data_IF_192483592098
#
_entry.id   IF_192483592098
#
_cell.length_a   1.000
_cell.length_b   1.000
_cell.length_c   1.000
_cell.angle_alpha   90.00
_cell.angle_beta   90.00
_cell.angle_gamma   90.00
#
_symmetry.space_group_name_H-M   'P 1'
#
loop_
_entity.id
_entity.type
_entity.pdbx_description
1 polymer ?
2 non-polymer ?
3 non-polymer ?
4 water ?
#
# COMPACT_ATOMS: atom_id res chain seq x y z
N UNK A 1 -21.23 -11.71 -2.80
CA UNK A 1 -20.82 -12.12 -1.42
C UNK A 1 -20.01 -11.00 -0.78
N UNK A 2 -19.48 -11.19 0.44
CA UNK A 2 -18.64 -10.15 1.02
C UNK A 2 -17.41 -9.95 0.11
N UNK A 3 -16.58 -9.03 0.51
CA UNK A 3 -15.23 -8.87 -0.10
C UNK A 3 -14.32 -9.71 0.77
N UNK A 4 -13.31 -10.34 0.17
CA UNK A 4 -12.35 -11.12 0.93
C UNK A 4 -11.09 -10.29 1.22
N UNK A 5 -10.59 -10.43 2.42
CA UNK A 5 -9.43 -9.66 2.91
C UNK A 5 -8.47 -10.54 3.70
N UNK A 6 -7.21 -10.17 3.68
CA UNK A 6 -6.13 -10.84 4.44
C UNK A 6 -5.40 -9.80 5.27
N UNK A 7 -5.10 -10.11 6.51
CA UNK A 7 -4.21 -9.29 7.33
C UNK A 7 -2.76 -9.54 6.92
N UNK A 8 -1.98 -8.50 6.85
CA UNK A 8 -0.57 -8.65 6.44
C UNK A 8 0.28 -7.45 6.81
N UNK A 9 1.59 -7.59 6.79
CA UNK A 9 2.54 -6.50 6.82
C UNK A 9 3.27 -6.46 5.50
N UNK A 10 3.89 -5.32 5.22
CA UNK A 10 4.74 -5.13 4.03
C UNK A 10 6.12 -4.68 4.48
N UNK A 11 7.17 -5.16 3.81
CA UNK A 11 8.52 -4.56 3.95
C UNK A 11 9.09 -4.31 2.57
N UNK A 12 9.83 -3.22 2.41
CA UNK A 12 10.45 -2.92 1.10
C UNK A 12 11.60 -3.91 0.87
N UNK A 13 12.12 -3.96 -0.35
CA UNK A 13 13.09 -5.00 -0.73
C UNK A 13 14.41 -4.76 0.00
N UNK A 14 14.62 -3.55 0.52
CA UNK A 14 15.82 -3.23 1.34
C UNK A 14 15.58 -3.75 2.75
N UNK A 15 14.36 -4.23 3.03
CA UNK A 15 13.87 -4.84 4.29
C UNK A 15 13.57 -3.76 5.35
N UNK A 16 13.05 -2.61 4.94
CA UNK A 16 12.49 -1.60 5.89
C UNK A 16 11.01 -1.91 6.13
N UNK A 17 10.57 -1.77 7.38
CA UNK A 17 9.19 -1.94 7.84
C UNK A 17 8.49 -0.58 7.73
N UNK A 18 7.15 -0.64 7.73
CA UNK A 18 6.27 0.56 7.60
C UNK A 18 5.59 0.82 8.93
N UNK A 19 5.68 2.07 9.38
CA UNK A 19 5.05 2.52 10.66
C UNK A 19 4.20 3.76 10.35
N UNK A 20 3.14 3.99 11.13
CA UNK A 20 2.36 5.26 11.05
C UNK A 20 3.25 6.40 11.58
N UNK A 21 3.31 7.52 10.85
CA UNK A 21 4.13 8.73 11.13
C UNK A 21 3.20 9.93 11.36
N UNK A 22 2.29 9.79 12.32
CA UNK A 22 1.11 10.67 12.48
C UNK A 22 -0.14 9.96 11.98
N UNK A 23 -1.32 10.61 12.02
CA UNK A 23 -2.56 9.93 11.67
C UNK A 23 -2.65 9.52 10.19
N UNK A 24 -2.01 10.28 9.28
CA UNK A 24 -2.25 10.16 7.82
C UNK A 24 -0.95 10.04 7.00
N UNK A 25 0.13 9.63 7.63
CA UNK A 25 1.39 9.39 6.89
C UNK A 25 1.95 8.05 7.33
N UNK A 26 2.60 7.34 6.40
CA UNK A 26 3.42 6.15 6.72
C UNK A 26 4.87 6.52 6.44
N UNK A 27 5.79 5.96 7.23
CA UNK A 27 7.23 6.09 6.97
C UNK A 27 7.86 4.70 7.05
N UNK A 28 9.04 4.58 6.43
CA UNK A 28 9.75 3.31 6.34
C UNK A 28 11.07 3.39 7.12
N UNK A 29 11.26 2.42 7.95
CA UNK A 29 12.53 2.35 8.69
C UNK A 29 12.89 0.91 8.97
N UNK A 30 14.20 0.74 9.23
CA UNK A 30 14.76 -0.54 9.65
C UNK A 30 14.32 -0.84 11.08
N UNK A 31 13.72 -1.98 11.32
CA UNK A 31 13.05 -2.35 12.58
C UNK A 31 13.34 -3.79 12.84
N UNK A 32 13.59 -4.14 14.12
CA UNK A 32 13.76 -5.52 14.55
C UNK A 32 13.54 -5.54 16.06
N UNK A 33 13.06 -6.64 16.55
CA UNK A 33 12.89 -6.84 18.01
C UNK A 33 11.61 -6.24 18.53
N UNK A 34 11.66 -5.68 19.74
CA UNK A 34 10.45 -5.19 20.45
C UNK A 34 9.75 -4.17 19.53
N UNK A 35 10.52 -3.26 18.93
CA UNK A 35 10.00 -2.12 18.13
C UNK A 35 9.18 -2.65 16.93
N UNK A 36 9.18 -3.96 16.62
CA UNK A 36 8.43 -4.49 15.43
C UNK A 36 6.92 -4.41 15.67
N UNK A 37 6.47 -4.38 16.91
CA UNK A 37 5.05 -4.15 17.24
C UNK A 37 4.58 -2.83 16.63
N UNK A 38 5.46 -1.87 16.33
CA UNK A 38 5.05 -0.54 15.81
C UNK A 38 4.59 -0.67 14.34
N UNK A 39 4.92 -1.75 13.68
CA UNK A 39 4.66 -1.79 12.23
C UNK A 39 3.16 -1.79 11.96
N UNK A 40 2.78 -1.25 10.82
CA UNK A 40 1.38 -1.16 10.40
C UNK A 40 0.94 -2.52 9.89
N UNK A 41 -0.21 -2.96 10.35
CA UNK A 41 -0.90 -4.12 9.82
C UNK A 41 -1.98 -3.67 8.86
N UNK A 42 -1.88 -4.18 7.66
CA UNK A 42 -2.85 -3.89 6.59
C UNK A 42 -3.94 -4.94 6.61
N UNK A 43 -5.11 -4.55 6.14
CA UNK A 43 -6.13 -5.46 5.64
C UNK A 43 -6.09 -5.28 4.15
N UNK A 44 -5.62 -6.28 3.42
CA UNK A 44 -5.54 -6.27 1.94
C UNK A 44 -6.81 -6.88 1.42
N UNK A 45 -7.64 -6.10 0.76
CA UNK A 45 -8.93 -6.58 0.19
C UNK A 45 -8.72 -6.89 -1.30
N UNK A 46 -9.39 -7.94 -1.80
CA UNK A 46 -9.26 -8.36 -3.19
C UNK A 46 -10.48 -7.81 -3.92
N UNK A 47 -10.29 -6.81 -4.71
CA UNK A 47 -11.37 -5.93 -5.20
C UNK A 47 -11.65 -6.13 -6.68
N UNK A 48 -12.73 -5.51 -7.14
CA UNK A 48 -13.06 -5.47 -8.58
C UNK A 48 -12.01 -4.73 -9.38
N UNK A 49 -11.63 -5.29 -10.52
CA UNK A 49 -10.79 -4.58 -11.48
C UNK A 49 -10.17 -5.54 -12.49
N UNK A 50 -9.53 -4.98 -13.52
CA UNK A 50 -8.76 -5.74 -14.55
C UNK A 50 -7.71 -6.61 -13.86
N UNK A 51 -7.66 -7.91 -14.18
CA UNK A 51 -6.83 -8.91 -13.46
C UNK A 51 -6.11 -9.84 -14.45
N UNK A 52 -4.90 -10.28 -14.11
CA UNK A 52 -4.19 -11.36 -14.85
C UNK A 52 -3.40 -12.25 -13.87
N UNK A 53 -2.68 -13.25 -14.38
CA UNK A 53 -2.08 -14.25 -13.48
C UNK A 53 -1.29 -13.48 -12.44
N UNK A 54 -0.51 -12.50 -12.88
CA UNK A 54 0.57 -11.86 -12.07
C UNK A 54 0.15 -10.47 -11.55
N UNK A 55 -1.07 -10.01 -11.88
CA UNK A 55 -1.59 -8.64 -11.62
C UNK A 55 -2.98 -8.73 -10.96
N UNK A 56 -3.08 -8.35 -9.70
CA UNK A 56 -4.30 -8.63 -8.88
C UNK A 56 -4.73 -7.33 -8.24
N UNK A 57 -5.93 -6.83 -8.51
CA UNK A 57 -6.33 -5.53 -7.93
C UNK A 57 -6.66 -5.69 -6.46
N UNK A 58 -6.07 -4.79 -5.64
CA UNK A 58 -6.30 -4.83 -4.17
C UNK A 58 -6.57 -3.42 -3.65
N UNK A 59 -7.17 -3.34 -2.48
CA UNK A 59 -7.15 -2.15 -1.65
C UNK A 59 -6.32 -2.47 -0.42
N UNK A 60 -5.68 -1.43 0.09
CA UNK A 60 -4.83 -1.50 1.29
C UNK A 60 -5.43 -0.63 2.38
N UNK A 61 -6.26 -1.23 3.25
CA UNK A 61 -6.73 -0.56 4.44
C UNK A 61 -5.85 -0.84 5.63
N UNK A 62 -5.92 0.03 6.64
CA UNK A 62 -5.20 -0.19 7.91
C UNK A 62 -6.12 -1.04 8.78
N UNK A 63 -5.65 -2.20 9.25
CA UNK A 63 -6.50 -3.10 10.07
C UNK A 63 -7.03 -2.34 11.30
N UNK A 64 -8.34 -2.47 11.52
CA UNK A 64 -9.11 -1.89 12.66
C UNK A 64 -9.28 -0.38 12.48
N UNK A 65 -9.05 0.14 11.27
CA UNK A 65 -9.19 1.60 11.01
C UNK A 65 -9.96 1.81 9.71
N UNK A 66 -10.78 2.87 9.68
CA UNK A 66 -11.48 3.32 8.47
C UNK A 66 -10.53 4.22 7.70
N UNK A 67 -9.36 3.69 7.34
CA UNK A 67 -8.33 4.43 6.60
C UNK A 67 -7.83 3.52 5.50
N UNK A 68 -7.67 4.08 4.32
CA UNK A 68 -7.18 3.36 3.12
C UNK A 68 -6.09 4.18 2.47
N UNK A 69 -5.09 3.51 1.93
CA UNK A 69 -4.20 4.18 0.98
C UNK A 69 -5.00 4.56 -0.26
N UNK A 70 -4.66 5.72 -0.80
CA UNK A 70 -5.48 6.45 -1.80
C UNK A 70 -4.56 7.25 -2.73
N UNK A 71 -4.80 7.20 -4.05
CA UNK A 71 -3.96 7.92 -5.04
C UNK A 71 -4.82 9.04 -5.61
N UNK A 72 -4.37 10.27 -5.36
CA UNK A 72 -5.13 11.45 -5.88
C UNK A 72 -4.10 12.46 -6.41
N UNK A 73 -4.60 13.38 -7.22
CA UNK A 73 -3.78 14.53 -7.57
C UNK A 73 -3.73 15.50 -6.41
N UNK A 74 -2.54 15.95 -6.03
CA UNK A 74 -2.41 17.02 -5.02
C UNK A 74 -1.42 18.02 -5.59
N UNK A 75 -1.79 19.30 -5.59
CA UNK A 75 -0.98 20.36 -6.22
C UNK A 75 -0.55 19.80 -7.59
N UNK A 76 -1.50 19.22 -8.32
CA UNK A 76 -1.36 18.73 -9.72
C UNK A 76 -0.41 17.55 -9.88
N UNK A 77 -0.12 16.80 -8.83
CA UNK A 77 0.77 15.62 -8.99
C UNK A 77 0.06 14.39 -8.41
N UNK A 78 0.25 13.20 -8.97
CA UNK A 78 -0.24 11.95 -8.34
C UNK A 78 0.49 11.78 -7.00
N UNK A 79 -0.29 11.61 -5.94
CA UNK A 79 0.27 11.45 -4.59
C UNK A 79 -0.45 10.30 -3.88
N UNK A 80 0.27 9.77 -2.92
CA UNK A 80 -0.25 8.76 -1.98
C UNK A 80 -0.79 9.48 -0.76
N UNK A 81 -2.01 9.19 -0.35
CA UNK A 81 -2.58 9.72 0.89
C UNK A 81 -3.24 8.58 1.67
N UNK A 82 -3.46 8.79 2.94
CA UNK A 82 -4.31 7.92 3.78
C UNK A 82 -5.62 8.62 3.85
N UNK A 83 -6.68 8.04 3.42
CA UNK A 83 -8.00 8.67 3.33
C UNK A 83 -8.98 7.93 4.25
N UNK A 84 -9.77 8.71 5.00
CA UNK A 84 -10.86 8.22 5.89
C UNK A 84 -12.09 7.87 5.06
N UNK A 85 -12.85 6.85 5.48
CA UNK A 85 -14.11 6.48 4.83
C UNK A 85 -15.16 6.22 5.90
N UNK A 86 -16.37 6.05 5.46
CA UNK A 86 -17.48 5.71 6.36
C UNK A 86 -17.32 4.25 6.76
N UNK A 87 -17.09 3.91 8.04
CA UNK A 87 -16.77 2.54 8.43
C UNK A 87 -17.92 1.57 8.22
N UNK A 88 -19.13 2.10 7.98
CA UNK A 88 -20.31 1.23 7.72
C UNK A 88 -20.23 0.65 6.31
N UNK A 89 -19.45 1.25 5.41
CA UNK A 89 -19.58 0.96 3.97
C UNK A 89 -18.31 0.27 3.42
N UNK A 90 -17.30 0.09 4.26
CA UNK A 90 -15.97 -0.41 3.81
C UNK A 90 -15.54 -1.56 4.70
N UNK A 91 -14.75 -2.53 4.20
CA UNK A 91 -14.37 -2.59 2.81
C UNK A 91 -15.56 -3.03 1.97
N UNK A 92 -15.41 -2.83 0.69
CA UNK A 92 -16.40 -3.37 -0.27
C UNK A 92 -15.70 -3.91 -1.48
N UNK A 93 -16.43 -4.69 -2.27
CA UNK A 93 -15.79 -5.33 -3.43
C UNK A 93 -15.51 -4.30 -4.53
N UNK A 94 -16.40 -3.36 -4.78
CA UNK A 94 -16.25 -2.31 -5.81
C UNK A 94 -15.67 -1.04 -5.16
N UNK A 95 -14.40 -1.13 -4.81
CA UNK A 95 -13.73 0.06 -4.25
C UNK A 95 -13.54 1.07 -5.37
N UNK A 96 -13.65 2.35 -5.03
CA UNK A 96 -13.39 3.46 -5.96
C UNK A 96 -11.96 3.41 -6.47
N UNK A 97 -11.70 3.92 -7.66
CA UNK A 97 -10.44 3.63 -8.36
C UNK A 97 -9.25 4.22 -7.63
N UNK A 98 -9.40 5.33 -6.91
CA UNK A 98 -8.26 5.95 -6.17
C UNK A 98 -7.71 4.98 -5.10
N UNK A 99 -8.52 4.03 -4.67
CA UNK A 99 -8.13 3.07 -3.60
C UNK A 99 -7.49 1.82 -4.18
N UNK A 100 -7.49 1.61 -5.49
CA UNK A 100 -7.09 0.33 -6.08
C UNK A 100 -5.63 0.38 -6.50
N UNK A 101 -4.91 -0.66 -6.12
CA UNK A 101 -3.54 -0.94 -6.58
C UNK A 101 -3.56 -2.25 -7.32
N UNK A 102 -2.77 -2.30 -8.36
CA UNK A 102 -2.44 -3.58 -9.02
C UNK A 102 -1.23 -4.17 -8.31
N UNK A 103 -1.47 -5.25 -7.62
CA UNK A 103 -0.40 -6.01 -6.93
C UNK A 103 0.23 -6.93 -7.98
N UNK A 104 1.47 -6.68 -8.32
CA UNK A 104 2.19 -7.33 -9.43
C UNK A 104 3.33 -8.13 -8.83
N UNK A 105 3.49 -9.38 -9.28
CA UNK A 105 4.68 -10.23 -8.97
C UNK A 105 5.86 -9.77 -9.83
N UNK A 106 6.99 -9.43 -9.21
CA UNK A 106 8.24 -8.96 -9.88
C UNK A 106 9.43 -9.62 -9.19
N UNK A 107 10.14 -10.51 -9.90
CA UNK A 107 11.39 -11.18 -9.45
C UNK A 107 11.23 -11.59 -7.98
N UNK A 108 10.24 -12.45 -7.70
CA UNK A 108 9.98 -13.12 -6.39
C UNK A 108 9.43 -12.13 -5.35
N UNK A 109 9.18 -10.87 -5.72
CA UNK A 109 8.65 -9.82 -4.79
C UNK A 109 7.33 -9.27 -5.33
N UNK A 110 6.84 -8.19 -4.73
CA UNK A 110 5.55 -7.55 -5.10
C UNK A 110 5.75 -6.06 -5.37
N UNK A 111 5.05 -5.54 -6.37
CA UNK A 111 4.99 -4.09 -6.68
C UNK A 111 3.53 -3.69 -6.59
N UNK A 112 3.24 -2.47 -6.17
CA UNK A 112 1.86 -2.00 -6.05
C UNK A 112 1.76 -0.76 -6.94
N UNK A 113 1.22 -0.97 -8.15
CA UNK A 113 0.97 0.12 -9.09
C UNK A 113 -0.39 0.76 -8.80
N UNK A 114 -0.47 2.06 -8.84
CA UNK A 114 -1.80 2.72 -8.82
C UNK A 114 -2.68 2.31 -10.00
N UNK A 115 -3.89 1.83 -9.78
CA UNK A 115 -4.83 1.55 -10.89
C UNK A 115 -5.16 2.91 -11.52
N UNK A 116 -5.32 3.94 -10.74
CA UNK A 116 -5.74 5.29 -11.26
C UNK A 116 -4.62 5.90 -12.10
N UNK A 117 -3.35 5.75 -11.72
CA UNK A 117 -2.20 6.44 -12.34
C UNK A 117 -1.24 5.37 -12.82
N UNK A 118 -1.34 4.93 -14.10
CA UNK A 118 -0.50 3.87 -14.62
C UNK A 118 0.97 4.26 -14.46
N UNK A 119 1.77 3.27 -14.04
CA UNK A 119 3.22 3.33 -13.87
C UNK A 119 3.67 4.26 -12.75
N UNK A 120 2.77 4.53 -11.81
CA UNK A 120 3.03 5.14 -10.49
C UNK A 120 2.89 4.03 -9.44
N UNK A 121 3.87 3.97 -8.56
CA UNK A 121 4.05 2.84 -7.63
C UNK A 121 4.19 3.31 -6.21
N UNK A 122 3.65 2.54 -5.26
CA UNK A 122 4.02 2.71 -3.84
C UNK A 122 5.55 2.58 -3.75
N UNK A 123 6.17 3.56 -3.13
CA UNK A 123 7.64 3.72 -3.10
C UNK A 123 8.14 4.08 -1.72
N UNK A 124 9.38 3.68 -1.44
CA UNK A 124 10.09 4.18 -0.28
C UNK A 124 11.42 4.80 -0.71
N UNK A 125 11.97 5.60 0.16
CA UNK A 125 13.33 6.15 -0.03
C UNK A 125 14.38 5.20 0.54
N UNK A 126 15.62 5.41 0.10
CA UNK A 126 16.83 4.73 0.62
C UNK A 126 17.03 5.03 2.12
N UNK A 127 16.99 6.31 2.48
CA UNK A 127 17.16 6.80 3.87
C UNK A 127 15.99 6.32 4.74
N UNK A 128 16.24 6.17 6.03
CA UNK A 128 15.18 5.82 7.01
C UNK A 128 14.38 7.06 7.39
N UNK A 129 13.18 6.84 7.95
CA UNK A 129 12.31 7.90 8.51
C UNK A 129 11.81 8.84 7.41
N UNK A 130 11.69 8.36 6.18
CA UNK A 130 11.09 9.17 5.11
C UNK A 130 9.71 8.59 4.79
N UNK A 131 8.79 9.44 4.31
CA UNK A 131 7.44 9.03 3.96
C UNK A 131 7.45 7.94 2.90
N UNK A 132 6.44 7.09 3.02
CA UNK A 132 5.99 6.25 1.89
C UNK A 132 5.25 7.15 0.92
N UNK A 133 5.50 7.00 -0.37
CA UNK A 133 4.99 7.96 -1.35
C UNK A 133 4.64 7.25 -2.62
N UNK A 134 4.00 7.97 -3.54
CA UNK A 134 3.70 7.44 -4.89
C UNK A 134 4.75 7.99 -5.85
N UNK A 135 5.56 7.10 -6.40
CA UNK A 135 6.68 7.46 -7.29
C UNK A 135 6.29 7.20 -8.71
N UNK A 136 6.63 8.12 -9.63
CA UNK A 136 6.32 8.03 -11.07
C UNK A 136 7.55 8.28 -11.93
N UNK A 137 8.74 8.20 -11.33
CA UNK A 137 10.05 8.24 -12.01
C UNK A 137 10.74 6.90 -11.75
N UNK A 138 11.21 6.24 -12.81
CA UNK A 138 11.69 4.83 -12.79
C UNK A 138 13.21 4.83 -12.59
N UNK A 139 13.86 5.95 -12.93
CA UNK A 139 15.27 6.25 -12.61
C UNK A 139 15.40 6.83 -11.21
N UNK A 140 16.57 6.64 -10.59
CA UNK A 140 16.85 7.02 -9.19
C UNK A 140 16.96 5.79 -8.30
N UNK A 141 17.16 6.00 -7.00
CA UNK A 141 17.45 4.93 -6.00
C UNK A 141 16.20 4.65 -5.15
N UNK A 142 15.02 5.11 -5.58
CA UNK A 142 13.75 4.81 -4.85
C UNK A 142 13.40 3.33 -5.01
N UNK A 143 12.76 2.77 -3.99
CA UNK A 143 12.45 1.33 -3.87
C UNK A 143 10.97 1.13 -4.19
N UNK A 144 10.65 0.26 -5.14
CA UNK A 144 9.25 0.02 -5.58
C UNK A 144 8.83 -1.44 -5.41
N UNK A 145 9.65 -2.29 -4.79
CA UNK A 145 9.30 -3.72 -4.61
C UNK A 145 9.32 -4.05 -3.12
N UNK A 146 8.44 -4.96 -2.75
CA UNK A 146 8.10 -5.27 -1.35
C UNK A 146 7.96 -6.78 -1.20
N UNK A 147 8.03 -7.23 0.05
CA UNK A 147 7.58 -8.57 0.46
C UNK A 147 6.37 -8.40 1.36
N UNK A 148 5.48 -9.38 1.35
CA UNK A 148 4.32 -9.40 2.27
C UNK A 148 4.59 -10.49 3.29
N UNK A 149 4.16 -10.23 4.52
CA UNK A 149 4.14 -11.24 5.61
C UNK A 149 2.69 -11.40 6.00
N UNK A 150 2.20 -12.60 6.12
CA UNK A 150 0.83 -12.90 6.53
C UNK A 150 0.80 -12.83 8.06
N UNK A 151 -0.27 -12.23 8.58
CA UNK A 151 -0.55 -12.00 10.01
C UNK A 151 -1.81 -12.83 10.38
N UNK A 152 -1.87 -13.35 11.60
CA UNK A 152 -3.09 -14.02 12.13
C UNK A 152 -4.26 -13.02 12.14
X LIG B 1 -19.65 -6.17 -0.68
X LIG B 1 -20.96 -5.81 -0.19
X LIG B 1 -19.73 -7.39 -1.46
X LIG B 1 -19.15 -5.10 -1.50
X LIG B 1 -18.76 -6.37 0.45
X LIG C 1 -16.62 8.98 -3.97
X LIG C 1 -16.16 8.16 -2.85
X LIG C 1 -17.97 8.59 -4.29
X LIG C 1 -16.56 10.37 -3.60
X LIG C 1 -15.79 8.76 -5.16
X LIG D 1 -3.59 -1.33 11.40
X LIG D 1 0.12 1.49 16.82
X LIG D 1 -2.71 -0.26 14.94
X LIG D 1 -1.34 0.33 15.11
X LIG D 1 -0.30 -0.81 15.09
X LIG D 1 1.09 -0.25 15.40
X LIG D 1 1.08 0.35 16.81
X LIG D 1 -4.71 -0.90 15.51
X LIG D 1 -5.91 -1.05 16.34
X LIG D 1 -1.53 -1.08 12.22
X LIG D 1 -4.55 -1.37 14.21
X LIG D 1 -3.29 -0.96 13.80
X LIG D 1 -2.71 -1.14 12.45
X LIG D 1 -1.27 1.12 16.46
X LIG D 1 -3.62 -0.24 15.96
#
# INVERSE_FOLDING_TARGET
>A
APVRSLNCTLRDSQQKSLVMSGPYELKALHLQGQDMEQQVVFSMSFVQGEESNDKIPVALGLKEKNLYLSCVLKDDKPTLQLESVDPKNYPKKKMEKRFVFNKIEINNKLEFESAQFPNWYISTSQAENMPVFLGGTKGGQDITDFTMQFVSS
>B hetero
1 SO4 S O1 O2 O3 O4
>C hetero
1 SO4 S O1 O2 O3 O4
>D hetero
1 K3Y N1 N3 C4 C5 C6 C7 C8 N C O C1 C2 C3 C9 N2
#
